data_IF_369442752463
#
_entry.id   IF_369442752463
#
_cell.length_a   1.000
_cell.length_b   1.000
_cell.length_c   1.000
_cell.angle_alpha   90.00
_cell.angle_beta   90.00
_cell.angle_gamma   90.00
#
_symmetry.space_group_name_H-M   'P 1'
#
loop_
_entity.id
_entity.type
_entity.pdbx_description
1 polymer ?
#
# COMPACT_ATOMS: atom_id res chain seq x y z
N UNK A 1 -1.20 -2.42 3.60
CA UNK A 1 -0.24 -2.99 2.52
C UNK A 1 -0.69 -1.88 1.53
N UNK A 2 0.77 -1.32 1.22
CA UNK A 2 0.66 -0.38 -0.03
C UNK A 2 1.13 -1.42 -1.63
N UNK A 3 -0.01 -1.56 -2.80
CA UNK A 3 0.24 -2.29 -3.97
C UNK A 3 0.69 -1.05 -4.74
N UNK A 4 0.98 -1.77 -6.29
CA UNK A 4 1.16 -0.39 -6.87
C UNK A 4 0.21 -1.57 -8.45
N UNK A 5 -0.55 -0.86 -9.31
CA UNK A 5 -1.00 -1.09 -10.37
C UNK A 5 -0.13 -1.81 -11.30
N UNK A 6 0.65 -1.47 -11.48
CA UNK A 6 1.90 -1.95 -12.15
C UNK A 6 2.93 -2.70 -12.35
N UNK A 7 2.98 -2.85 -10.86
CA UNK A 7 3.79 -3.54 -10.27
C UNK A 7 4.04 -4.89 -10.63
N UNK A 8 5.14 -5.36 -11.34
CA UNK A 8 5.62 -6.14 -12.33
C UNK A 8 5.91 -7.32 -11.37
N UNK A 9 6.81 -7.52 -9.65
CA UNK A 9 7.34 -8.11 -8.91
C UNK A 9 5.83 -8.78 -7.79
N UNK A 10 5.14 -7.61 -7.42
CA UNK A 10 4.32 -7.74 -6.26
C UNK A 10 2.98 -7.32 -6.95
N UNK A 11 1.98 -8.12 -7.71
CA UNK A 11 1.03 -7.47 -8.29
C UNK A 11 -0.16 -7.68 -7.56
N UNK A 12 -1.01 -6.69 -7.21
CA UNK A 12 -2.25 -6.49 -6.60
C UNK A 12 -3.02 -7.16 -6.15
N UNK A 13 -2.92 -8.29 -7.33
CA UNK A 13 -4.10 -9.81 -6.71
C UNK A 13 -3.19 -10.25 -5.72
N UNK A 14 -1.83 -10.51 -5.78
CA UNK A 14 -1.17 -10.89 -4.71
C UNK A 14 -1.64 -10.58 -3.12
N UNK A 15 -1.89 -9.57 -2.89
CA UNK A 15 -2.17 -9.14 -1.70
C UNK A 15 -3.49 -9.55 -1.04
N UNK A 16 -4.73 -10.23 -1.44
CA UNK A 16 -5.60 -10.61 -1.78
C UNK A 16 -5.59 -11.68 -0.68
N UNK A 17 -6.72 -11.72 0.60
CA UNK A 17 -6.75 -12.40 1.82
C UNK A 17 -5.26 -12.76 2.80
N UNK A 18 -4.78 -11.51 2.22
CA UNK A 18 -3.28 -11.30 3.46
C UNK A 18 -3.94 -11.34 4.84
N UNK A 19 -5.14 -10.51 4.69
CA UNK A 19 -6.00 -10.57 6.15
C UNK A 19 -5.56 -11.17 7.14
N UNK A 20 -6.06 -12.53 6.66
CA UNK A 20 -5.88 -14.08 7.43
C UNK A 20 -4.30 -14.44 7.60
N UNK A 21 -3.29 -13.88 7.28
CA UNK A 21 -1.99 -14.02 7.51
C UNK A 21 -1.36 -13.26 8.14
N UNK A 22 -2.16 -12.00 8.03
CA UNK A 22 -0.86 -10.56 8.96
C UNK A 22 -2.00 -10.22 9.53
N UNK A 23 -1.77 -10.40 10.85
CA UNK A 23 -2.30 -9.47 12.09
C UNK A 23 -2.69 -8.69 12.23
N UNK A 24 -3.34 -7.71 12.41
CA UNK A 24 -3.63 -6.17 12.41
C UNK A 24 -3.15 -5.24 11.10
N UNK A 25 -3.47 -6.18 9.77
CA UNK A 25 -3.92 -5.27 8.58
C UNK A 25 -4.68 -4.80 8.41
N UNK A 26 -4.20 -2.95 8.66
CA UNK A 26 -5.76 -2.69 8.69
C UNK A 26 -6.05 -1.45 7.43
N UNK A 27 -5.70 -1.83 6.33
CA UNK A 27 -6.06 -1.57 5.02
C UNK A 27 -5.06 -1.80 3.98
N UNK A 28 -5.56 -2.42 2.76
CA UNK A 28 -4.68 -2.46 1.38
C UNK A 28 -5.03 -1.09 0.90
N UNK A 29 -4.04 -0.40 0.28
CA UNK A 29 -3.94 0.62 -0.86
C UNK A 29 -3.16 0.03 -2.19
N UNK A 30 -4.04 0.32 -3.14
CA UNK A 30 -4.03 0.84 -4.30
C UNK A 30 -3.30 2.14 -5.08
N UNK A 31 -2.07 1.96 -5.35
CA UNK A 31 -1.86 3.27 -5.78
C UNK A 31 -1.67 2.65 -7.71
N UNK A 32 -2.53 4.01 -8.39
CA UNK A 32 -2.87 3.89 -9.95
C UNK A 32 -1.63 4.12 -10.55
N UNK A 33 -1.81 3.56 -11.46
CA UNK A 33 -0.43 3.97 -12.81
C UNK A 33 1.27 4.38 -12.12
N UNK A 34 1.92 3.24 -11.22
CA UNK A 34 2.41 3.30 -10.70
C UNK A 34 3.19 2.17 -10.56
N UNK A 35 4.16 1.65 -11.15
CA UNK A 35 5.41 0.69 -10.74
C UNK A 35 5.78 0.29 -10.07
N UNK A 36 6.73 -0.40 -9.56
CA UNK A 36 7.36 -1.12 -8.61
C UNK A 36 7.94 0.15 -7.44
N UNK A 37 8.66 0.99 -7.68
CA UNK A 37 8.74 1.92 -6.62
C UNK A 37 8.10 2.99 -6.16
N UNK A 38 7.33 2.62 -5.63
CA UNK A 38 6.21 3.41 -5.33
C UNK A 38 6.59 4.42 -4.34
N UNK A 39 7.37 4.56 -3.75
CA UNK A 39 8.11 6.31 -3.08
C UNK A 39 8.69 7.20 -3.92
N UNK A 40 9.21 6.47 -5.11
CA UNK A 40 9.70 7.40 -6.40
C UNK A 40 8.65 7.67 -7.20
N UNK A 41 8.19 6.55 -7.54
CA UNK A 41 6.75 6.98 -8.81
C UNK A 41 5.47 7.95 -7.96
N UNK A 42 5.15 7.81 -7.03
CA UNK A 42 4.12 8.59 -6.43
C UNK A 42 4.40 8.93 -4.97
N UNK A 43 5.14 9.44 -4.60
CA UNK A 43 5.56 10.13 -3.62
C UNK A 43 4.70 10.54 -2.53
N UNK A 44 3.74 11.50 -3.22
CA UNK A 44 2.51 12.51 -2.70
C UNK A 44 1.39 11.48 -2.56
N UNK A 45 1.34 10.32 -3.17
CA UNK A 45 0.24 9.10 -2.58
C UNK A 45 0.48 8.16 -1.35
N UNK A 46 1.84 7.93 -1.53
CA UNK A 46 2.62 7.11 -0.38
C UNK A 46 2.80 8.13 0.72
N UNK A 47 3.10 9.22 0.58
CA UNK A 47 3.23 9.93 2.45
C UNK A 47 1.47 9.95 2.74
N UNK A 48 0.50 9.97 1.77
CA UNK A 48 -0.93 10.39 2.12
C UNK A 48 -1.50 9.37 2.82
N UNK A 49 -0.56 8.30 2.20
CA UNK A 49 -1.35 6.57 2.60
C UNK A 49 -0.64 6.25 4.23
N UNK A 50 0.75 6.60 4.55
CA UNK A 50 1.61 6.44 5.44
C UNK A 50 1.01 7.57 6.48
N UNK A 51 0.92 8.63 6.70
CA UNK A 51 0.42 9.95 7.26
C UNK A 51 -1.16 9.63 8.00
N UNK A 52 -1.91 8.82 7.29
CA UNK A 52 -3.20 8.61 7.49
C UNK A 52 -3.43 7.69 8.29
N UNK A 53 -2.30 6.56 8.17
CA UNK A 53 -2.03 5.19 9.03
C UNK A 53 -1.34 5.66 10.62
N UNK A 54 -0.39 6.67 9.96
CA UNK A 54 -0.04 7.18 11.52
C UNK A 54 -1.15 7.20 12.85
N UNK A 55 -1.86 8.60 11.99
CA UNK A 55 -2.85 9.44 12.90
C UNK A 55 -4.07 8.39 13.26
N UNK A 56 -4.75 7.41 12.51
CA UNK A 56 -5.25 6.03 13.00
C UNK A 56 -4.39 5.19 14.49
N UNK A 57 -3.18 5.49 14.33
CA UNK A 57 -2.41 4.97 15.10
C UNK A 57 -2.39 6.26 16.40
N UNK A 58 -3.09 7.41 16.52
CA UNK A 58 -2.67 8.37 17.53
C UNK A 58 -0.93 8.89 17.25
N UNK A 59 -0.46 8.72 16.56
CA UNK A 59 0.94 9.46 15.81
C UNK A 59 0.99 10.43 15.07
#
# INVERSE_FOLDING_TARGET
>A
MITAEWDPVLRPEMARGMEAWVPNLRRTVLIRECGHWTQQEKPEEVNTALIAFLKELGL
#
